data_IF_226097263591
#
_entry.id   IF_226097263591
#
_cell.length_a   1.000
_cell.length_b   1.000
_cell.length_c   1.000
_cell.angle_alpha   90.00
_cell.angle_beta   90.00
_cell.angle_gamma   90.00
#
_symmetry.space_group_name_H-M   'P 1'
#
loop_
_entity.id
_entity.type
_entity.pdbx_description
1 polymer ?
#
# COMPACT_ATOMS: atom_id res chain seq x y z
N UNK A 1 1.33 15.18 4.65
CA UNK A 1 1.45 14.09 5.53
C UNK A 1 1.19 12.52 4.90
N UNK A 2 2.44 11.78 5.09
CA UNK A 2 2.86 10.83 4.60
C UNK A 2 3.40 9.84 5.95
N UNK A 3 2.57 8.46 5.75
CA UNK A 3 3.24 7.27 6.51
C UNK A 3 3.39 5.87 5.87
N UNK A 4 4.39 5.28 5.90
CA UNK A 4 4.23 3.63 5.63
C UNK A 4 4.61 3.22 6.73
N UNK A 5 4.54 1.32 5.86
CA UNK A 5 5.28 0.40 6.74
C UNK A 5 6.03 -0.57 5.81
N UNK A 6 7.23 -0.31 6.53
CA UNK A 6 8.22 -2.00 5.70
C UNK A 6 7.70 -2.85 6.32
N UNK A 7 7.98 -4.19 6.01
CA UNK A 7 7.30 -5.57 7.04
C UNK A 7 8.04 -6.55 6.35
N UNK A 8 8.06 -7.48 7.35
CA UNK A 8 8.36 -9.09 6.99
C UNK A 8 7.87 -9.98 8.05
N UNK A 9 6.50 -11.05 7.32
CA UNK A 9 5.91 -11.35 8.16
C UNK A 9 6.80 -12.71 8.34
N UNK A 10 7.15 -12.70 10.09
CA UNK A 10 8.00 -13.93 10.51
C UNK A 10 7.22 -15.63 10.38
N UNK A 11 6.23 -15.79 10.24
CA UNK A 11 5.88 -17.09 9.47
C UNK A 11 6.20 -17.27 8.26
N UNK A 12 5.60 -16.85 7.30
CA UNK A 12 5.82 -16.79 5.82
C UNK A 12 6.89 -16.20 5.36
N UNK A 13 8.15 -15.24 5.53
CA UNK A 13 9.30 -14.42 5.03
C UNK A 13 8.36 -13.79 4.33
N UNK A 14 7.13 -13.37 4.25
CA UNK A 14 6.98 -12.33 3.23
C UNK A 14 6.76 -10.74 3.60
N UNK A 15 7.31 -10.08 2.71
CA UNK A 15 7.45 -8.96 2.47
C UNK A 15 6.80 -7.61 2.02
N UNK A 16 6.56 -6.95 2.63
CA UNK A 16 5.57 -5.93 1.91
C UNK A 16 6.16 -4.54 2.11
N UNK A 17 5.37 -3.21 1.91
CA UNK A 17 5.83 -1.71 1.70
C UNK A 17 4.15 -1.32 1.67
N UNK A 18 3.61 -1.00 2.46
CA UNK A 18 2.69 0.17 2.60
C UNK A 18 2.83 1.70 2.63
N UNK A 19 2.11 2.33 2.01
CA UNK A 19 2.06 3.83 2.10
C UNK A 19 0.59 4.14 1.91
N UNK A 20 0.12 5.58 2.28
CA UNK A 20 -0.47 6.95 2.32
C UNK A 20 -0.06 7.98 2.63
N UNK A 21 -0.25 8.32 1.68
CA UNK A 21 0.09 10.18 1.40
C UNK A 21 -0.95 10.89 0.75
N UNK A 22 -0.57 12.06 1.46
CA UNK A 22 -1.42 13.22 0.70
C UNK A 22 -0.84 13.92 -0.47
N UNK A 23 1.00 13.43 -0.80
CA UNK A 23 1.35 13.31 -2.28
C UNK A 23 1.46 12.61 -3.22
N UNK A 24 1.26 13.48 -4.81
CA UNK A 24 0.72 12.55 -5.70
C UNK A 24 1.44 11.58 -5.87
N UNK A 25 0.43 10.49 -6.57
CA UNK A 25 1.41 8.73 -6.72
C UNK A 25 2.81 8.51 -6.00
N UNK A 26 1.72 8.45 -4.40
CA UNK A 26 2.83 8.05 -3.33
C UNK A 26 2.89 6.64 -3.69
N UNK A 27 1.97 6.10 -4.49
CA UNK A 27 2.33 4.06 -4.48
C UNK A 27 3.13 4.03 -5.31
N UNK A 28 3.62 4.65 -6.42
CA UNK A 28 4.88 4.44 -7.63
C UNK A 28 6.23 5.08 -6.90
N UNK A 29 6.08 6.33 -6.51
CA UNK A 29 6.83 6.58 -6.02
C UNK A 29 7.73 5.78 -4.35
N UNK A 30 7.11 5.86 -3.53
CA UNK A 30 7.51 5.77 -2.33
C UNK A 30 7.98 3.72 -1.84
N UNK A 31 7.13 3.36 -2.60
CA UNK A 31 7.42 1.58 -1.95
C UNK A 31 8.14 0.82 -3.24
N UNK A 32 9.20 -0.05 -2.72
CA UNK A 32 9.58 -0.60 -3.40
C UNK A 32 9.97 -1.95 -2.47
N UNK A 33 9.56 -3.54 -3.24
CA UNK A 33 9.65 -4.59 -2.50
C UNK A 33 10.34 -5.64 -3.70
N UNK A 34 10.77 -6.64 -3.16
CA UNK A 34 11.35 -7.76 -4.05
C UNK A 34 11.17 -8.72 -3.47
N UNK A 35 10.21 -9.94 -3.47
CA UNK A 35 9.82 -11.17 -2.73
C UNK A 35 11.46 -11.87 -2.62
N UNK A 36 11.26 -12.34 -1.77
CA UNK A 36 13.25 -13.24 -1.30
C UNK A 36 14.13 -12.50 -0.99
N UNK A 37 14.07 -10.89 -1.25
CA UNK A 37 15.60 -9.97 -1.22
C UNK A 37 14.71 -9.30 0.23
N UNK A 38 13.62 -8.25 0.11
CA UNK A 38 13.55 -6.84 1.07
C UNK A 38 12.36 -6.21 0.38
N UNK A 39 12.02 -5.15 1.27
CA UNK A 39 11.05 -4.30 1.41
C UNK A 39 11.97 -2.85 1.87
N UNK A 40 11.68 -1.57 1.10
CA UNK A 40 11.83 -0.35 1.25
C UNK A 40 10.97 0.55 1.24
N UNK A 41 10.97 1.78 1.84
CA UNK A 41 9.99 2.94 1.41
C UNK A 41 10.88 3.63 2.01
N UNK A 42 11.04 4.58 0.65
CA UNK A 42 11.69 6.04 0.12
C UNK A 42 10.36 7.10 0.19
N UNK A 43 10.16 7.90 1.51
CA UNK A 43 9.45 9.04 1.62
C UNK A 43 10.13 10.73 1.86
N UNK A 44 9.03 11.78 2.62
CA UNK A 44 9.60 13.11 2.52
C UNK A 44 10.02 13.34 1.25
N UNK A 45 11.05 14.20 0.61
CA UNK A 45 11.12 14.68 -0.57
C UNK A 45 11.65 13.26 -0.99
N UNK A 46 11.13 12.50 -1.69
CA UNK A 46 10.93 11.52 -2.29
C UNK A 46 12.44 11.41 -3.38
N UNK A 47 12.99 10.18 -3.17
CA UNK A 47 14.13 9.82 -4.11
C UNK A 47 14.07 8.34 -4.35
N UNK A 48 13.31 8.15 -5.42
CA UNK A 48 13.09 6.82 -5.89
C UNK A 48 14.27 5.91 -6.16
N UNK A 49 15.43 6.59 -6.55
CA UNK A 49 16.60 5.62 -6.90
C UNK A 49 17.48 5.08 -5.01
N UNK A 50 16.77 5.85 -4.14
CA UNK A 50 17.52 5.08 -2.80
C UNK A 50 16.73 3.70 -2.99
N UNK A 51 15.15 3.83 -3.49
CA UNK A 51 14.67 2.36 -3.64
C UNK A 51 15.18 1.69 -4.29
N UNK A 52 15.38 1.79 -5.82
CA UNK A 52 16.10 0.94 -6.76
C UNK A 52 17.44 0.49 -6.19
N UNK A 53 18.45 1.50 -6.08
CA UNK A 53 19.85 0.69 -5.33
C UNK A 53 19.47 0.59 -4.07
N UNK A 54 19.14 0.33 -3.49
CA UNK A 54 18.75 -0.29 -2.36
C UNK A 54 18.35 -1.91 -2.21
N UNK A 55 16.83 -1.81 -3.21
CA UNK A 55 16.85 -3.71 -3.28
C UNK A 55 18.12 -4.15 -4.47
N UNK A 56 18.53 -3.39 -5.07
CA UNK A 56 19.60 -3.88 -5.97
C UNK A 56 21.06 -4.80 -4.67
N UNK A 57 21.23 -3.58 -3.40
CA UNK A 57 22.25 -3.88 -2.63
C UNK A 57 22.00 -5.16 -1.86
N UNK A 58 20.50 -5.19 -1.20
CA UNK A 58 19.98 -6.39 -0.92
C UNK A 58 20.29 -7.62 -1.63
N UNK A 59 19.78 -7.29 -2.65
CA UNK A 59 19.43 -8.78 -3.66
C UNK A 59 21.19 -9.71 -3.65
N UNK A 60 22.38 -8.11 -3.51
CA UNK A 60 23.79 -8.76 -3.42
C UNK A 60 23.97 -9.42 -2.20
N UNK A 61 22.88 -9.30 -1.19
CA UNK A 61 23.20 -9.92 0.20
C UNK A 61 23.46 -8.69 0.96
N UNK A 62 23.74 -7.99 1.32
CA UNK A 62 23.85 -6.90 2.03
C UNK A 62 22.81 -6.69 2.95
N UNK A 63 23.05 -6.54 4.25
CA UNK A 63 21.98 -6.22 5.92
C UNK A 63 21.45 -4.93 5.38
N UNK A 64 20.27 -5.07 5.66
CA UNK A 64 18.98 -3.58 6.01
C UNK A 64 20.07 -2.35 6.34
N UNK A 65 20.91 -2.98 7.39
CA UNK A 65 21.57 -1.45 8.12
C UNK A 65 22.90 -1.08 7.40
N UNK A 66 23.37 -1.72 6.43
CA UNK A 66 24.75 -1.51 5.07
C UNK A 66 24.08 -1.22 3.93
N UNK A 67 23.48 -1.74 3.71
CA UNK A 67 22.22 -0.77 2.80
C UNK A 67 22.03 0.55 2.82
N UNK A 68 21.22 0.62 4.06
CA UNK A 68 20.74 2.15 4.51
C UNK A 68 22.43 3.18 4.66
N UNK A 69 22.96 2.62 4.86
CA UNK A 69 24.23 3.25 4.87
C UNK A 69 25.04 3.98 3.90
N UNK A 70 24.97 3.08 2.87
CA UNK A 70 25.12 3.41 1.16
C UNK A 70 24.49 4.38 0.41
N UNK A 71 23.26 4.02 0.85
CA UNK A 71 22.17 4.93 -0.21
C UNK A 71 21.66 6.68 0.23
N UNK A 72 22.61 6.59 1.86
CA UNK A 72 21.97 8.04 2.65
C UNK A 72 23.81 8.57 2.68
N UNK A 73 24.68 8.03 2.62
CA UNK A 73 25.79 8.47 2.17
C UNK A 73 26.02 8.68 0.71
N UNK A 74 25.54 8.09 -0.35
CA UNK A 74 25.54 8.84 -1.79
C UNK A 74 24.53 10.22 -1.94
N UNK A 75 23.30 9.84 -1.17
CA UNK A 75 22.42 11.39 -1.34
C UNK A 75 22.63 12.44 -0.93
N UNK A 76 23.09 13.66 -1.40
CA UNK A 76 23.27 14.93 -1.52
C UNK A 76 22.21 15.74 -0.73
N UNK A 77 20.87 14.79 -0.75
CA UNK A 77 19.66 15.36 -0.08
C UNK A 77 19.23 14.69 0.80
N UNK A 78 20.15 13.96 1.54
CA UNK A 78 19.90 12.87 2.54
C UNK A 78 18.90 13.33 3.60
N UNK A 79 19.54 14.69 4.23
CA UNK A 79 18.71 15.52 5.07
C UNK A 79 16.90 15.73 5.01
N UNK A 80 16.63 15.55 3.74
CA UNK A 80 15.49 15.71 3.94
C UNK A 80 14.28 14.55 3.49
N UNK A 81 15.37 13.14 3.20
CA UNK A 81 14.76 11.95 3.05
C UNK A 81 14.13 11.25 4.56
N UNK A 82 13.15 10.23 4.24
CA UNK A 82 13.03 9.36 4.88
C UNK A 82 12.76 7.56 4.10
N UNK A 83 13.63 6.98 4.94
CA UNK A 83 14.13 5.82 4.19
C UNK A 83 14.03 4.45 5.53
N UNK A 84 13.32 3.68 5.43
CA UNK A 84 12.97 2.03 5.68
C UNK A 84 13.50 1.09 5.51
N UNK A 85 14.19 0.19 5.74
CA UNK A 85 14.77 -1.28 4.77
C UNK A 85 14.16 -2.11 5.45
N UNK A 86 13.71 -3.43 5.27
CA UNK A 86 13.75 -4.36 5.71
C UNK A 86 14.06 -5.60 4.55
N UNK A 87 15.36 -6.22 5.15
CA UNK A 87 15.81 -7.63 4.56
C UNK A 87 14.92 -8.91 4.60
N UNK A 88 15.40 -9.77 3.82
CA UNK A 88 14.63 -11.32 3.68
C UNK A 88 14.65 -11.48 4.90
N UNK A 89 15.85 -11.20 5.97
CA UNK A 89 15.96 -12.31 7.55
C UNK A 89 15.12 -11.15 8.32
N UNK A 90 14.62 -10.01 8.10
CA UNK A 90 13.66 -9.61 9.05
C UNK A 90 14.49 -8.57 9.72
N UNK A 91 16.12 -8.11 9.22
CA UNK A 91 16.64 -6.65 9.96
C UNK A 91 16.70 -5.97 9.17
N UNK A 92 15.76 -4.80 10.05
CA UNK A 92 15.21 -3.71 9.63
C UNK A 92 16.65 -2.53 9.84
N UNK A 93 16.00 -1.34 9.34
CA UNK A 93 17.15 -0.17 8.93
C UNK A 93 16.18 1.05 8.80
N UNK A 94 16.56 2.30 9.75
CA UNK A 94 15.57 3.37 9.47
C UNK A 94 16.58 4.77 9.05
N UNK A 95 15.88 5.65 8.67
CA UNK A 95 16.83 6.96 8.34
C UNK A 95 15.63 8.10 8.05
N UNK A 96 15.70 9.00 9.13
CA UNK A 96 14.83 10.01 9.11
C UNK A 96 15.81 11.56 9.09
N UNK A 97 15.55 12.40 7.94
CA UNK A 97 16.57 13.46 8.22
C UNK A 97 16.59 14.54 8.39
N UNK A 98 16.94 15.61 9.35
CA UNK A 98 16.74 16.29 10.10
C UNK A 98 16.09 17.61 9.27
N UNK A 99 16.06 17.91 8.08
CA UNK A 99 15.17 18.56 7.43
C UNK A 99 13.66 17.83 7.04
N UNK A 100 13.33 16.81 7.70
CA UNK A 100 12.49 16.66 7.06
C UNK A 100 10.41 17.23 8.20
N UNK A 101 10.09 17.90 7.43
CA UNK A 101 9.17 18.53 8.36
C UNK A 101 8.39 17.62 9.05
N UNK A 102 8.01 18.69 10.18
CA UNK A 102 7.81 17.91 11.66
C UNK A 102 6.23 17.36 12.00
N UNK A 103 5.53 16.50 12.51
CA UNK A 103 6.34 15.27 12.97
C UNK A 103 7.07 14.53 12.44
N UNK A 104 7.97 14.00 12.06
CA UNK A 104 8.86 13.05 11.40
C UNK A 104 9.82 12.37 12.11
N UNK A 105 9.29 10.75 12.07
CA UNK A 105 10.31 9.88 12.66
C UNK A 105 9.84 8.55 12.70
N UNK A 106 10.59 7.64 12.62
CA UNK A 106 9.98 6.43 12.64
C UNK A 106 9.70 5.38 14.04
N UNK A 107 9.32 4.36 14.17
CA UNK A 107 9.03 3.18 14.62
C UNK A 107 9.55 1.60 14.29
N UNK A 108 10.43 1.51 14.95
CA UNK A 108 11.68 -0.07 14.96
C UNK A 108 10.70 -1.07 15.66
N UNK A 109 10.43 -2.09 15.28
CA UNK A 109 9.92 -3.12 15.95
C UNK A 109 10.26 -4.48 14.89
N UNK A 110 10.17 -5.53 15.83
CA UNK A 110 10.21 -7.00 15.39
C UNK A 110 9.27 -7.28 13.91
N UNK A 111 10.26 -6.99 12.68
CA UNK A 111 10.11 -7.64 11.61
C UNK A 111 9.45 -6.20 11.05
N UNK A 112 9.41 -5.72 11.20
CA UNK A 112 8.83 -4.09 10.76
C UNK A 112 9.62 -2.59 10.96
N UNK A 113 9.30 -1.72 10.24
CA UNK A 113 9.31 -0.42 10.29
C UNK A 113 8.12 0.39 10.40
N UNK A 114 7.89 1.52 10.62
CA UNK A 114 6.75 2.64 10.74
C UNK A 114 7.41 3.58 10.55
N UNK A 115 7.05 4.60 9.49
CA UNK A 115 7.82 5.84 9.12
C UNK A 115 6.75 7.02 8.89
N UNK A 116 7.08 8.53 9.64
CA UNK A 116 6.10 8.94 9.26
C UNK A 116 6.83 10.46 9.09
N UNK A 117 6.45 11.66 7.93
CA UNK A 117 6.14 12.77 8.21
C UNK A 117 5.05 13.73 7.66
N UNK A 118 5.63 14.95 8.12
CA UNK A 118 4.01 15.77 8.48
C UNK A 118 3.22 15.09 8.89
N UNK A 119 4.03 14.03 10.42
CA UNK A 119 2.50 13.70 11.25
C UNK A 119 1.96 14.12 12.05
N UNK A 120 0.46 14.37 13.01
CA UNK A 120 0.17 15.10 14.24
C UNK A 120 1.19 14.53 15.07
N UNK A 121 1.71 13.71 15.11
CA UNK A 121 2.58 13.18 16.36
C UNK A 121 2.78 11.74 16.11
N UNK A 122 3.58 11.10 16.80
CA UNK A 122 4.70 10.20 16.97
C UNK A 122 3.45 9.09 17.31
N UNK A 123 2.55 9.23 18.00
CA UNK A 123 1.35 8.12 18.33
C UNK A 123 0.50 7.52 17.05
N UNK A 124 0.91 8.13 15.61
CA UNK A 124 0.74 7.84 14.53
C UNK A 124 1.35 6.49 14.06
N UNK A 125 2.52 6.76 14.00
CA UNK A 125 3.27 5.67 14.06
C UNK A 125 3.81 4.60 14.88
N UNK A 126 3.42 4.89 16.31
CA UNK A 126 3.30 3.86 17.03
C UNK A 126 1.92 3.09 17.37
N UNK A 127 0.62 3.45 16.63
CA UNK A 127 -0.35 2.80 16.15
C UNK A 127 -0.54 2.00 14.95
N UNK A 128 0.90 2.38 13.70
CA UNK A 128 1.08 1.60 12.82
C UNK A 128 1.46 0.18 13.45
N UNK A 129 3.04 -0.02 14.24
CA UNK A 129 3.37 -0.79 14.87
C UNK A 129 2.69 -1.48 15.52
N UNK A 130 1.99 -1.10 16.57
CA UNK A 130 1.22 -2.02 17.32
C UNK A 130 -0.11 -2.77 16.74
N UNK A 131 -0.35 -2.08 15.64
CA UNK A 131 -1.76 -2.50 14.90
C UNK A 131 -0.71 -4.35 13.85
N UNK A 132 0.41 -4.26 13.45
CA UNK A 132 1.18 -5.16 12.82
C UNK A 132 1.60 -5.84 13.74
N UNK A 133 1.89 -5.91 15.19
CA UNK A 133 2.43 -6.77 16.10
C UNK A 133 1.16 -7.24 16.36
N UNK A 134 0.28 -6.56 16.81
CA UNK A 134 -1.14 -7.49 16.49
C UNK A 134 -1.48 -8.63 16.03
N UNK A 135 -1.37 -8.19 14.75
CA UNK A 135 -1.19 -9.53 13.96
C UNK A 135 -0.72 -10.02 13.14
N UNK A 136 0.82 -9.47 12.93
CA UNK A 136 1.82 -9.98 13.09
C UNK A 136 2.41 -10.67 11.66
N UNK A 137 1.06 -10.94 10.65
CA UNK A 137 1.16 -11.72 9.99
C UNK A 137 0.90 -10.99 8.24
N UNK A 138 2.06 -10.62 7.54
CA UNK A 138 1.68 -10.33 5.83
C UNK A 138 1.35 -11.65 5.76
N UNK A 139 0.15 -11.85 5.28
CA UNK A 139 -0.22 -12.91 4.37
C UNK A 139 -0.70 -12.29 2.80
N UNK A 140 -0.26 -12.15 1.41
CA UNK A 140 -0.45 -11.18 -0.01
C UNK A 140 -0.42 -12.65 -0.86
N UNK A 141 -1.02 -13.63 -0.80
CA UNK A 141 -1.19 -15.21 -1.01
C UNK A 141 0.22 -15.03 -2.51
N UNK A 142 0.80 -15.73 -2.26
CA UNK A 142 0.79 -17.16 -3.00
C UNK A 142 -0.14 -18.59 -1.66
N UNK A 143 -0.77 -19.08 -3.09
CA UNK A 143 -2.48 -19.24 -2.73
C UNK A 143 -3.13 -19.28 -1.43
N UNK A 144 -2.17 -19.28 0.34
CA UNK A 144 -3.15 -19.31 1.37
C UNK A 144 -3.72 -18.03 1.79
N UNK A 145 -3.40 -16.80 1.68
CA UNK A 145 -4.13 -15.69 2.08
C UNK A 145 -5.44 -16.44 0.85
N UNK A 146 -5.63 -17.14 0.35
CA UNK A 146 -6.76 -17.97 0.07
C UNK A 146 -7.62 -18.24 1.80
N UNK A 147 -6.98 -18.24 2.82
CA UNK A 147 -7.57 -18.35 3.81
C UNK A 147 -8.75 -17.05 4.11
N UNK A 148 -8.30 -16.11 3.50
CA UNK A 148 -9.37 -14.72 3.79
C UNK A 148 -10.37 -15.09 2.74
N UNK A 149 -10.52 -15.39 1.47
CA UNK A 149 -11.59 -15.84 0.54
C UNK A 149 -12.33 -17.59 0.97
N UNK A 150 -10.96 -17.93 2.14
CA UNK A 150 -12.06 -19.45 2.47
C UNK A 150 -12.44 -19.49 3.81
N UNK A 151 -12.35 -18.04 4.49
CA UNK A 151 -12.91 -17.91 5.67
C UNK A 151 -14.34 -16.73 4.91
N UNK A 152 -14.11 -16.12 4.13
CA UNK A 152 -15.31 -15.28 3.62
C UNK A 152 -16.59 -16.03 2.98
N UNK A 153 -17.52 -16.38 3.74
CA UNK A 153 -18.61 -16.55 3.63
C UNK A 153 -19.78 -15.76 2.79
N UNK A 154 -20.40 -16.66 1.99
CA UNK A 154 -21.72 -15.89 1.13
C UNK A 154 -22.67 -14.43 2.11
N UNK A 155 -22.62 -13.93 1.76
CA UNK A 155 -22.81 -11.89 2.24
C UNK A 155 -22.07 -11.04 2.43
N UNK A 156 -20.42 -11.75 2.63
CA UNK A 156 -18.99 -10.96 2.76
C UNK A 156 -18.86 -10.07 1.78
N UNK A 157 -18.06 -9.16 1.88
CA UNK A 157 -17.90 -8.08 1.25
C UNK A 157 -16.41 -7.40 1.15
N UNK A 158 -16.10 -7.92 -0.15
CA UNK A 158 -14.42 -7.44 -0.30
C UNK A 158 -14.11 -6.26 -1.16
N UNK A 159 -13.83 -5.47 -1.23
CA UNK A 159 -12.99 -3.94 -1.02
C UNK A 159 -11.81 -4.17 -2.60
N UNK A 160 -11.99 -3.94 -3.46
CA UNK A 160 -10.86 -3.98 -4.75
C UNK A 160 -10.14 -2.66 -4.77
N UNK A 161 -9.01 -2.20 -4.65
CA UNK A 161 -8.66 -0.97 -4.06
C UNK A 161 -7.09 -1.32 -5.32
N UNK A 162 -7.11 -1.60 -6.01
CA UNK A 162 -5.91 -1.80 -6.71
C UNK A 162 -5.04 -1.00 -7.51
N UNK A 163 -4.02 -1.05 -8.08
CA UNK A 163 -3.55 0.50 -9.18
C UNK A 163 -4.29 -0.17 -10.53
N UNK A 164 -4.49 0.58 -11.07
CA UNK A 164 -5.18 0.45 -12.61
C UNK A 164 -4.29 1.82 -13.61
N UNK A 165 -3.23 1.46 -14.05
CA UNK A 165 -2.08 2.54 -14.67
C UNK A 165 -2.53 2.69 -16.38
N UNK A 166 -2.41 3.77 -16.70
CA UNK A 166 -2.72 4.37 -17.90
C UNK A 166 -1.66 3.58 -18.82
N UNK A 167 -1.92 2.90 -19.57
CA UNK A 167 -1.00 2.07 -20.42
C UNK A 167 -1.16 2.87 -21.97
N UNK A 168 -0.05 4.27 -22.19
CA UNK A 168 -0.01 4.79 -23.36
C UNK A 168 -0.05 4.35 -24.27
N UNK A 169 0.97 3.34 -24.52
CA UNK A 169 0.75 2.52 -25.64
C UNK A 169 -0.18 1.65 -25.87
N UNK A 170 -0.86 1.08 -25.66
CA UNK A 170 -2.19 0.50 -25.50
C UNK A 170 -3.20 1.32 -25.68
N UNK A 171 -3.29 2.61 -25.47
CA UNK A 171 -4.52 3.13 -25.29
C UNK A 171 -5.52 2.79 -24.07
N UNK A 172 -5.18 2.45 -23.36
CA UNK A 172 -6.43 1.81 -22.01
C UNK A 172 -5.84 1.76 -20.63
N UNK A 173 -6.54 1.59 -19.91
CA UNK A 173 -6.11 1.16 -18.64
C UNK A 173 -5.63 0.06 -18.18
N UNK A 174 -4.37 -0.23 -17.55
CA UNK A 174 -4.16 -1.52 -17.61
C UNK A 174 -5.00 -2.71 -15.96
N UNK A 175 -6.17 -3.49 -16.30
CA UNK A 175 -6.87 -3.40 -15.25
C UNK A 175 -6.40 -5.60 -14.71
N UNK A 176 -5.70 -5.27 -14.89
CA UNK A 176 -4.86 -7.31 -14.97
C UNK A 176 -5.11 -7.20 -13.48
N UNK A 177 -4.32 -6.25 -12.55
CA UNK A 177 -4.47 -6.58 -11.25
C UNK A 177 -6.24 -6.38 -10.31
N UNK A 178 -7.16 -6.07 -11.52
CA UNK A 178 -8.34 -5.94 -10.85
C UNK A 178 -8.83 -7.61 -11.53
N UNK A 179 -8.50 -7.85 -12.38
CA UNK A 179 -8.97 -9.28 -12.58
C UNK A 179 -8.26 -10.34 -11.57
N UNK A 180 -7.05 -10.16 -11.71
CA UNK A 180 -6.39 -11.29 -10.40
C UNK A 180 -7.49 -11.45 -8.94
N UNK A 181 -7.69 -10.06 -8.87
CA UNK A 181 -8.51 -10.24 -7.25
C UNK A 181 -10.05 -10.59 -7.29
N UNK A 182 -10.19 -10.35 -8.62
CA UNK A 182 -11.95 -10.41 -8.85
C UNK A 182 -12.26 -11.94 -8.76
N UNK A 183 -10.87 -12.80 -9.73
CA UNK A 183 -10.79 -14.06 -9.80
C UNK A 183 -10.76 -15.37 -9.07
N UNK A 184 -10.27 -14.51 -7.77
CA UNK A 184 -10.02 -14.95 -6.60
C UNK A 184 -10.54 -14.42 -5.40
N UNK A 185 -11.83 -13.57 -5.61
CA UNK A 185 -13.10 -14.03 -4.38
C UNK A 185 -14.00 -14.98 -4.67
N UNK A 186 -14.46 -15.83 -3.59
CA UNK A 186 -15.06 -16.55 -3.39
C UNK A 186 -16.31 -16.15 -4.06
N UNK A 187 -17.67 -17.31 -5.04
CA UNK A 187 -18.55 -17.29 -5.03
C UNK A 187 -19.61 -16.76 -3.94
N UNK A 188 -20.59 -15.97 -3.57
CA UNK A 188 -21.07 -15.67 -2.97
C UNK A 188 -20.82 -14.49 -2.17
N UNK A 189 -19.72 -14.22 -2.09
CA UNK A 189 -18.97 -12.61 -1.42
C UNK A 189 -19.09 -11.53 -2.90
N UNK A 190 -19.38 -10.27 -2.04
CA UNK A 190 -20.20 -8.79 -2.64
C UNK A 190 -18.66 -8.37 -3.09
N UNK A 191 -18.55 -8.21 -4.29
CA UNK A 191 -17.01 -7.79 -4.71
C UNK A 191 -17.40 -6.41 -4.90
N UNK A 192 -17.00 -5.60 -4.07
CA UNK A 192 -16.87 -3.93 -4.44
C UNK A 192 -15.79 -3.53 -4.91
N UNK A 193 -15.96 -3.37 -6.32
CA UNK A 193 -14.91 -2.36 -6.96
C UNK A 193 -15.01 -0.80 -6.55
N UNK A 194 -13.41 -0.45 -6.28
CA UNK A 194 -12.84 0.84 -5.87
C UNK A 194 -12.20 1.27 -6.60
N UNK A 195 -11.02 0.75 -7.44
CA UNK A 195 -10.22 1.03 -8.09
C UNK A 195 -10.75 1.71 -9.80
N UNK A 196 -10.11 2.81 -10.39
CA UNK A 196 -10.74 3.07 -11.32
C UNK A 196 -10.32 2.54 -12.59
N UNK A 197 -11.43 2.01 -12.84
CA UNK A 197 -11.69 1.28 -14.93
C UNK A 197 -12.62 1.97 -15.59
N UNK A 198 -12.10 1.43 -16.28
CA UNK A 198 -12.77 2.08 -17.78
C UNK A 198 -14.40 1.11 -18.15
N UNK A 199 -14.54 0.56 -17.39
CA UNK A 199 -15.46 -0.99 -17.28
C UNK A 199 -15.74 -2.00 -16.74
N UNK A 200 -16.49 -2.04 -15.71
CA UNK A 200 -16.55 -3.49 -14.52
C UNK A 200 -16.89 -4.78 -15.37
N UNK A 201 -15.84 -5.68 -14.74
CA UNK A 201 -16.22 -7.15 -15.75
C UNK A 201 -17.40 -7.77 -14.62
N UNK A 202 -18.21 -8.79 -15.44
CA UNK A 202 -19.44 -9.65 -14.84
C UNK A 202 -19.16 -10.19 -13.25
N UNK A 203 -17.42 -9.97 -12.84
CA UNK A 203 -17.46 -10.65 -11.76
C UNK A 203 -17.13 -9.75 -10.59
N UNK A 204 -17.65 -8.03 -11.02
CA UNK A 204 -17.99 -6.76 -10.09
C UNK A 204 -19.42 -6.99 -9.74
N UNK A 205 -19.99 -6.96 -8.23
CA UNK A 205 -21.47 -6.93 -7.86
C UNK A 205 -21.21 -5.50 -7.51
N UNK A 206 -20.79 -4.63 -6.93
CA UNK A 206 -20.57 -3.68 -7.02
C UNK A 206 -19.94 -2.98 -7.32
N UNK A 207 -19.75 -1.70 -8.23
CA UNK A 207 -19.05 -0.34 -8.47
C UNK A 207 -19.20 0.59 -7.81
N UNK A 208 -18.39 0.67 -6.75
CA UNK A 208 -18.49 2.32 -5.86
C UNK A 208 -17.09 2.86 -6.33
N UNK A 209 -17.30 3.73 -7.15
CA UNK A 209 -16.18 5.12 -7.95
C UNK A 209 -16.24 5.75 -6.42
N UNK A 210 -14.81 6.02 -6.35
CA UNK A 210 -14.47 7.06 -5.70
C UNK A 210 -14.05 8.75 -5.99
N UNK A 211 -14.22 9.38 -5.20
CA UNK A 211 -14.69 10.88 -5.74
C UNK A 211 -13.86 11.70 -4.23
N UNK A 212 -12.35 11.15 -4.31
CA UNK A 212 -11.60 11.21 -3.16
C UNK A 212 -11.05 12.52 -3.67
N UNK A 213 -10.69 13.57 -2.88
CA UNK A 213 -9.12 14.47 -3.55
C UNK A 213 -8.68 13.78 -2.20
N UNK A 214 -7.14 13.91 -3.22
CA UNK A 214 -6.22 13.50 -2.34
C UNK A 214 -5.50 14.09 -0.99
N UNK A 215 -6.19 15.50 -0.89
CA UNK A 215 -5.95 16.72 -0.03
C UNK A 215 -7.00 16.50 1.32
N UNK A 216 -7.98 15.86 0.90
CA UNK A 216 -9.26 15.68 2.22
C UNK A 216 -9.77 13.93 1.57
N UNK A 217 -8.87 13.26 1.30
CA UNK A 217 -9.98 11.62 1.46
C UNK A 217 -10.46 11.57 2.49
N UNK A 218 -9.94 11.48 3.93
CA UNK A 218 -10.67 10.70 4.99
C UNK A 218 -12.07 11.76 5.27
N UNK A 219 -12.05 12.99 4.98
CA UNK A 219 -13.25 14.23 4.84
C UNK A 219 -14.32 13.73 3.91
N UNK A 220 -13.63 13.65 2.29
CA UNK A 220 -14.76 13.27 1.60
C UNK A 220 -14.73 12.15 1.89
N UNK A 221 -14.07 10.85 2.02
CA UNK A 221 -14.91 9.59 2.58
C UNK A 221 -16.19 9.80 3.69
N UNK A 222 -16.26 10.55 4.91
CA UNK A 222 -16.99 10.98 6.30
C UNK A 222 -18.12 11.54 5.62
N UNK A 223 -18.16 12.68 4.59
CA UNK A 223 -18.86 13.58 4.71
C UNK A 223 -19.62 13.55 3.16
N UNK A 224 -18.88 12.58 2.54
CA UNK A 224 -19.46 12.46 1.41
C UNK A 224 -20.98 12.51 0.87
N UNK A 225 -21.02 14.00 -0.26
CA UNK A 225 -22.20 14.68 -0.60
C UNK A 225 -23.24 13.49 -0.99
N UNK A 226 -22.26 12.81 -2.30
CA UNK A 226 -23.00 11.95 -3.06
C UNK A 226 -22.39 10.56 -3.04
N UNK A 227 -23.18 9.62 -2.91
CA UNK A 227 -22.33 8.44 -3.13
C UNK A 227 -23.33 7.50 -4.29
N UNK A 228 -22.41 6.63 -5.13
CA UNK A 228 -22.93 5.97 -6.67
C UNK A 228 -22.46 4.52 -6.35
N UNK A 229 -23.71 4.04 -6.54
CA UNK A 229 -23.27 2.34 -6.49
C UNK A 229 -23.80 1.88 -7.96
N UNK A 230 -23.47 1.40 -8.62
CA UNK A 230 -23.58 0.18 -9.95
C UNK A 230 -23.44 -1.03 -9.50
N UNK A 231 -24.75 -1.20 -9.58
CA UNK A 231 -25.14 -2.99 -9.05
C UNK A 231 -24.94 -3.24 -10.04
N UNK A 232 -24.52 -4.58 -10.49
CA UNK A 232 -24.43 -5.62 -11.41
C UNK A 232 -25.42 -6.98 -10.80
N UNK A 233 -26.86 -7.23 -11.02
CA UNK A 233 -27.48 -8.43 -10.78
C UNK A 233 -28.15 -8.74 -11.80
N UNK A 234 -26.73 -10.14 -12.22
CA UNK A 234 -27.73 -10.57 -13.63
C UNK A 234 -28.11 -9.75 -14.97
N UNK A 235 -29.27 -9.87 -15.57
CA UNK A 235 -29.96 -9.23 -16.17
C UNK A 235 -30.32 -8.14 -15.89
N UNK A 236 -29.67 -7.39 -14.91
CA UNK A 236 -30.28 -5.90 -14.72
C UNK A 236 -28.73 -4.87 -13.98
N UNK A 237 -28.28 -4.14 -15.12
CA UNK A 237 -27.70 -3.23 -14.43
C UNK A 237 -28.67 -1.98 -14.01
N UNK A 238 -28.42 -1.43 -12.39
CA UNK A 238 -28.81 -0.22 -11.96
C UNK A 238 -27.56 0.37 -11.39
N UNK A 239 -27.91 1.87 -11.21
CA UNK A 239 -27.30 2.79 -10.56
C UNK A 239 -28.14 3.72 -9.71
N UNK A 240 -27.39 3.50 -8.71
CA UNK A 240 -27.99 4.19 -7.44
C UNK A 240 -27.04 5.63 -6.80
N UNK A 241 -28.00 6.48 -7.03
CA UNK A 241 -27.25 7.63 -6.56
C UNK A 241 -27.92 8.33 -5.17
N UNK A 242 -27.24 7.57 -3.76
CA UNK A 242 -27.69 8.38 -2.55
C UNK A 242 -27.06 9.79 -2.84
N UNK A 243 -27.83 10.86 -2.61
CA UNK A 243 -27.68 11.84 -2.04
C UNK A 243 -27.91 11.95 -0.22
N UNK A 244 -26.57 13.08 0.28
CA UNK A 244 -26.89 12.69 1.61
C UNK A 244 -27.91 14.90 1.67
#
# INVERSE_FOLDING_TARGET
MTFSIVARCPRTGMLAVATSSKALAAGGMVPYCRAGVGAIASQSFVNPYLGIEGITLLEQGLAAARVLERIIESDRGRDLRQVAIIDRDGHTAAYTGDKCIPWAGQVEGRGHVCLGNILVGEDVAKAMAHAFEASGVIDVAEPDTLKLYDEMVPGDVAFVCVPTPFDGWRGWYDTSAVEEVCERVPVGVITCLRSTVSYANDDVHVVHPEFLRQAHADDDFRSAKVRVYGIANGSREHVDVIEK
#
